data_IF_481972911391
#
_entry.id   IF_481972911391
#
_cell.length_a   1.000
_cell.length_b   1.000
_cell.length_c   1.000
_cell.angle_alpha   90.00
_cell.angle_beta   90.00
_cell.angle_gamma   90.00
#
_symmetry.space_group_name_H-M   'P 1'
#
loop_
_entity.id
_entity.type
_entity.pdbx_description
1 polymer ?
#
# COMPACT_ATOMS: atom_id res chain seq x y z
N UNK A 1 49.18 -3.86 17.10
CA UNK A 1 47.64 -3.54 17.90
C UNK A 1 47.08 -2.90 17.13
N UNK A 2 47.18 -1.92 16.82
CA UNK A 2 46.51 -0.67 15.52
C UNK A 2 45.79 -1.23 14.42
N UNK A 3 46.32 -2.12 13.82
CA UNK A 3 45.81 -3.06 12.78
C UNK A 3 44.53 -3.66 12.92
N UNK A 4 44.68 -4.67 14.04
CA UNK A 4 43.57 -5.86 14.51
C UNK A 4 42.05 -4.86 15.13
N UNK A 5 42.48 -3.45 15.46
CA UNK A 5 41.55 -2.47 15.69
C UNK A 5 40.47 -1.94 14.24
N UNK A 6 41.47 -1.39 13.43
CA UNK A 6 41.18 -0.65 12.30
C UNK A 6 40.33 -2.48 11.38
N UNK A 7 40.05 -3.54 11.79
CA UNK A 7 39.75 -4.41 10.95
C UNK A 7 38.44 -4.64 11.82
N UNK A 8 38.31 -4.79 12.99
CA UNK A 8 37.55 -5.21 13.80
C UNK A 8 36.20 -4.04 13.59
N UNK A 9 37.15 -2.69 13.69
CA UNK A 9 36.18 -1.38 13.40
C UNK A 9 35.06 -1.23 11.91
N UNK A 10 35.99 -2.34 10.89
CA UNK A 10 35.82 -2.03 9.48
C UNK A 10 34.41 -3.45 9.53
N UNK A 11 34.41 -4.66 10.40
CA UNK A 11 33.76 -5.82 10.03
C UNK A 11 32.61 -4.75 10.82
N UNK A 12 32.35 -4.11 11.88
CA UNK A 12 31.06 -3.78 12.81
C UNK A 12 30.81 -2.67 11.44
N UNK A 13 30.98 -1.97 11.18
CA UNK A 13 31.01 -1.11 9.97
C UNK A 13 30.15 -1.77 8.97
N UNK A 14 30.16 -3.07 8.09
CA UNK A 14 29.55 -3.15 6.79
C UNK A 14 27.97 -3.22 7.40
N UNK A 15 27.32 -3.45 7.89
CA UNK A 15 26.09 -3.10 8.26
C UNK A 15 24.99 -1.66 8.05
N UNK A 16 26.03 -1.38 8.54
CA UNK A 16 26.08 0.95 9.00
C UNK A 16 26.21 1.26 7.40
N UNK A 17 24.72 1.59 7.26
CA UNK A 17 24.08 2.11 5.86
C UNK A 17 24.57 3.71 5.90
N UNK A 18 25.66 4.17 5.40
CA UNK A 18 26.32 5.88 5.52
C UNK A 18 25.28 6.16 4.33
N UNK A 19 25.30 8.18 4.40
CA UNK A 19 24.25 8.62 3.89
C UNK A 19 24.61 8.82 2.63
N UNK A 20 23.93 8.69 1.45
CA UNK A 20 24.62 8.79 0.18
C UNK A 20 24.98 9.64 -0.07
N UNK A 21 26.50 9.67 -0.54
CA UNK A 21 26.80 10.99 -1.29
C UNK A 21 25.97 11.34 -2.72
N UNK A 22 25.72 12.29 -2.49
CA UNK A 22 24.74 12.87 -4.09
C UNK A 22 25.78 12.93 -5.33
N UNK A 23 26.65 12.45 -5.69
CA UNK A 23 27.52 12.58 -6.80
C UNK A 23 26.98 12.03 -7.94
N UNK A 24 27.36 11.99 -8.97
CA UNK A 24 26.89 11.21 -10.40
C UNK A 24 27.15 10.22 -10.34
N UNK A 25 28.55 10.25 -10.13
CA UNK A 25 29.42 8.91 -10.06
C UNK A 25 28.91 7.89 -9.10
N UNK A 26 28.38 8.44 -7.80
CA UNK A 26 28.48 7.69 -6.64
C UNK A 26 26.19 6.94 -7.16
N UNK A 27 26.05 8.11 -8.03
CA UNK A 27 24.23 7.34 -8.30
C UNK A 27 24.45 6.06 -9.51
N UNK A 28 25.37 6.43 -10.31
CA UNK A 28 25.61 5.30 -10.92
C UNK A 28 25.98 3.87 -11.00
N UNK A 29 26.64 4.36 -9.74
CA UNK A 29 27.87 3.06 -9.13
C UNK A 29 26.60 2.61 -8.11
N UNK A 30 25.60 2.84 -7.67
CA UNK A 30 24.56 3.08 -6.81
C UNK A 30 23.39 2.05 -7.26
N UNK A 31 22.98 2.46 -8.44
CA UNK A 31 22.16 1.68 -9.37
C UNK A 31 22.89 0.45 -10.03
N UNK A 32 24.29 0.22 -10.25
CA UNK A 32 24.66 -0.66 -11.18
C UNK A 32 24.90 -1.82 -9.73
N UNK A 33 25.29 -1.43 -8.52
CA UNK A 33 25.39 -2.18 -7.53
C UNK A 33 24.30 -2.75 -6.61
N UNK A 34 23.31 -1.83 -6.95
CA UNK A 34 21.94 -2.41 -6.22
C UNK A 34 21.28 -3.23 -6.55
N UNK A 35 21.45 -3.98 -8.14
CA UNK A 35 20.78 -5.17 -7.94
C UNK A 35 21.65 -5.90 -8.22
N UNK A 36 22.75 -6.06 -7.78
CA UNK A 36 24.02 -6.96 -7.13
C UNK A 36 23.31 -7.38 -5.69
N UNK A 37 23.01 -6.36 -5.16
CA UNK A 37 23.41 -6.38 -3.32
C UNK A 37 21.69 -6.42 -2.89
N UNK A 38 20.75 -6.62 -4.10
CA UNK A 38 19.09 -7.28 -3.98
C UNK A 38 19.45 -8.84 -3.33
N UNK A 39 20.26 -8.95 -4.31
CA UNK A 39 20.80 -11.12 -4.11
C UNK A 39 21.49 -11.00 -3.19
N UNK A 40 20.94 -11.93 -1.67
CA UNK A 40 21.65 -12.28 -0.40
C UNK A 40 23.04 -12.96 -0.46
N UNK A 41 24.14 -12.70 -0.31
CA UNK A 41 25.47 -13.31 -0.20
C UNK A 41 25.00 -14.68 0.34
N UNK A 42 26.18 -15.49 -0.36
CA UNK A 42 25.89 -16.97 0.50
C UNK A 42 26.14 -17.29 1.74
N UNK A 43 26.77 -16.44 2.38
CA UNK A 43 27.19 -16.57 3.59
C UNK A 43 26.08 -15.87 4.48
N UNK A 44 25.04 -15.13 4.20
CA UNK A 44 23.65 -14.71 5.05
C UNK A 44 22.95 -15.61 4.51
N UNK A 45 22.61 -16.43 3.57
CA UNK A 45 21.83 -17.50 3.22
C UNK A 45 22.09 -18.84 4.14
N UNK A 46 23.76 -19.02 4.44
CA UNK A 46 23.61 -20.03 5.24
C UNK A 46 22.70 -19.66 6.72
N UNK A 47 23.24 -18.77 7.17
CA UNK A 47 22.36 -18.20 8.93
C UNK A 47 21.02 -17.89 8.55
N UNK A 48 20.20 -18.08 7.04
CA UNK A 48 18.93 -18.16 7.40
C UNK A 48 18.94 -19.64 6.94
N UNK A 49 18.19 -20.03 8.28
CA UNK A 49 17.68 -21.29 8.27
C UNK A 49 17.21 -21.80 6.96
N UNK A 50 17.03 -23.28 6.70
CA UNK A 50 16.28 -23.57 5.11
C UNK A 50 14.74 -23.67 5.19
N UNK A 51 14.28 -23.95 6.84
CA UNK A 51 13.08 -24.08 7.57
C UNK A 51 12.37 -22.52 7.36
N UNK A 52 13.11 -21.35 7.85
CA UNK A 52 12.55 -20.21 7.86
C UNK A 52 12.22 -19.18 6.50
N UNK A 53 12.80 -20.29 5.37
CA UNK A 53 12.18 -20.00 3.99
C UNK A 53 11.16 -20.58 3.47
N UNK A 54 10.99 -21.88 4.17
CA UNK A 54 10.20 -22.87 3.63
C UNK A 54 8.93 -22.82 4.54
N UNK A 55 8.71 -22.60 5.49
CA UNK A 55 7.84 -22.29 6.49
C UNK A 55 7.56 -21.04 6.97
N UNK A 56 6.70 -20.22 6.02
CA UNK A 56 6.15 -18.82 6.21
C UNK A 56 4.60 -19.37 7.82
N UNK A 57 4.64 -19.98 8.16
CA UNK A 57 3.43 -20.07 9.31
C UNK A 57 4.22 -19.80 10.55
N UNK A 58 5.35 -20.01 10.51
CA UNK A 58 6.18 -19.97 12.25
C UNK A 58 6.58 -18.60 12.57
N UNK A 59 6.67 -17.61 11.12
CA UNK A 59 6.12 -16.28 11.56
C UNK A 59 5.04 -15.57 12.01
N UNK A 60 4.13 -16.39 11.88
CA UNK A 60 2.94 -15.81 11.68
C UNK A 60 2.35 -16.55 13.46
N UNK A 61 2.88 -17.51 13.62
CA UNK A 61 2.73 -17.31 15.46
C UNK A 61 3.63 -16.51 16.21
N UNK A 62 4.93 -15.32 16.06
CA UNK A 62 5.30 -14.44 16.37
C UNK A 62 5.17 -13.36 16.37
N UNK A 63 3.66 -13.36 15.79
CA UNK A 63 2.67 -11.93 15.64
C UNK A 63 2.03 -11.45 17.11
N UNK A 64 2.44 -10.92 17.64
CA UNK A 64 1.70 -10.21 18.86
C UNK A 64 -0.26 -10.06 18.43
N UNK A 65 -1.17 -9.97 19.32
CA UNK A 65 -2.62 -10.16 19.45
C UNK A 65 -2.75 -8.51 18.89
N UNK A 66 -1.92 -7.48 18.96
CA UNK A 66 -2.04 -6.43 18.08
C UNK A 66 -2.04 -6.19 16.97
N UNK A 67 -0.79 -7.07 16.61
CA UNK A 67 -0.16 -7.29 15.31
C UNK A 67 -1.62 -7.94 14.19
N UNK A 68 -2.03 -9.10 14.87
CA UNK A 68 -2.86 -9.43 14.33
C UNK A 68 -4.60 -8.58 14.14
N UNK A 69 -4.88 -7.66 15.51
CA UNK A 69 -5.91 -6.86 15.54
C UNK A 69 -5.58 -5.73 14.37
N UNK A 70 -4.53 -5.47 13.72
CA UNK A 70 -3.92 -4.13 12.97
C UNK A 70 -4.19 -5.16 11.22
N UNK A 71 -3.62 -6.36 11.13
CA UNK A 71 -3.64 -7.05 9.99
C UNK A 71 -5.75 -7.22 9.59
N UNK A 72 -5.95 -7.57 10.85
CA UNK A 72 -7.92 -7.66 10.52
C UNK A 72 -8.56 -6.97 10.30
N UNK A 73 -8.27 -5.20 10.89
CA UNK A 73 -8.64 -4.02 10.12
C UNK A 73 -8.44 -3.82 8.63
N UNK A 74 -7.28 -4.42 8.11
CA UNK A 74 -6.93 -3.92 7.16
C UNK A 74 -7.48 -4.97 6.28
N UNK A 75 -7.45 -6.02 6.33
CA UNK A 75 -8.45 -7.21 5.95
C UNK A 75 -10.01 -6.36 5.50
N UNK A 76 -10.27 -6.14 6.47
CA UNK A 76 -12.01 -6.19 6.98
C UNK A 76 -12.17 -4.89 6.13
N UNK A 77 -11.19 -3.70 5.81
CA UNK A 77 -11.37 -2.62 5.45
C UNK A 77 -11.54 -2.98 3.71
N UNK A 78 -10.65 -3.60 3.38
CA UNK A 78 -10.15 -4.00 1.97
C UNK A 78 -11.65 -5.15 1.73
N UNK A 79 -11.47 -5.69 2.59
CA UNK A 79 -13.39 -6.98 2.42
C UNK A 79 -14.62 -5.89 2.18
N UNK A 80 -14.87 -4.41 2.58
CA UNK A 80 -15.72 -3.67 2.62
C UNK A 80 -15.47 -2.53 1.29
N UNK A 81 -14.34 -2.42 1.26
CA UNK A 81 -14.21 -1.83 -0.35
C UNK A 81 -14.87 -2.86 -1.66
N UNK A 82 -14.23 -3.92 -1.80
CA UNK A 82 -15.11 -4.74 -2.69
C UNK A 82 -16.05 -5.23 -2.39
N UNK A 83 -16.81 -4.95 -1.17
CA UNK A 83 -18.05 -5.24 -1.71
C UNK A 83 -19.28 -4.24 -2.14
N UNK A 84 -18.66 -2.98 -1.37
CA UNK A 84 -19.49 -1.56 -2.29
C UNK A 84 -18.98 -1.56 -3.82
N UNK A 85 -18.06 -2.07 -4.18
CA UNK A 85 -17.90 -2.19 -5.67
C UNK A 85 -19.15 -3.23 -6.45
N UNK A 86 -19.21 -4.30 -5.68
CA UNK A 86 -19.58 -5.49 -5.91
C UNK A 86 -21.31 -5.11 -5.76
N UNK A 87 -22.01 -4.38 -4.92
CA UNK A 87 -23.45 -3.65 -4.84
C UNK A 87 -23.88 -3.01 -5.69
N UNK A 88 -22.54 -1.82 -5.91
CA UNK A 88 -23.07 -0.68 -6.98
C UNK A 88 -23.37 -1.89 -8.27
N UNK A 89 -22.00 -2.67 -9.00
CA UNK A 89 -22.20 -3.28 -9.85
C UNK A 89 -23.18 -3.98 -10.24
N UNK A 90 -23.63 -4.59 -9.13
CA UNK A 90 -25.29 -5.47 -9.54
C UNK A 90 -26.86 -4.68 -9.38
N UNK A 91 -26.62 -3.36 -8.77
CA UNK A 91 -27.58 -2.57 -8.75
C UNK A 91 -27.61 -1.81 -10.01
N UNK A 92 -26.84 -1.96 -10.83
CA UNK A 92 -26.64 -0.73 -12.20
C UNK A 92 -28.03 -1.21 -13.14
N UNK A 93 -28.34 -1.94 -12.83
CA UNK A 93 -30.25 -1.91 -13.79
C UNK A 93 -31.18 -1.14 -13.11
N UNK A 94 -31.30 -1.42 -11.54
CA UNK A 94 -32.02 -0.73 -10.61
C UNK A 94 -31.76 0.63 -11.09
N UNK A 95 -30.38 1.10 -10.16
CA UNK A 95 -30.14 2.83 -10.76
C UNK A 95 -30.51 3.10 -11.88
N UNK A 96 -30.39 2.45 -13.38
CA UNK A 96 -30.73 3.43 -14.63
C UNK A 96 -31.91 3.47 -14.47
N UNK A 97 -32.67 2.67 -13.62
CA UNK A 97 -34.38 2.66 -14.31
C UNK A 97 -34.66 3.82 -13.30
N UNK A 98 -33.87 3.63 -12.19
CA UNK A 98 -34.66 4.96 -11.14
C UNK A 98 -33.93 6.73 -11.54
N UNK A 99 -33.00 6.47 -12.26
CA UNK A 99 -32.51 7.49 -12.62
C UNK A 99 -32.96 8.72 -14.36
N UNK A 100 -33.48 7.20 -14.71
CA UNK A 100 -34.14 7.44 -16.23
C UNK A 100 -32.76 8.02 -17.14
N UNK A 101 -31.95 7.25 -16.54
CA UNK A 101 -30.65 7.84 -17.48
C UNK A 101 -30.38 6.63 -18.51
N UNK A 102 -28.70 6.86 -19.82
CA UNK A 102 -28.60 5.49 -20.23
C UNK A 102 -27.66 4.51 -19.33
N UNK A 103 -27.41 3.47 -19.14
CA UNK A 103 -26.80 2.72 -18.80
C UNK A 103 -25.43 2.69 -18.87
N UNK A 104 -24.88 3.19 -19.87
CA UNK A 104 -23.54 4.11 -21.03
C UNK A 104 -23.20 5.07 -19.66
N UNK A 105 -23.99 6.09 -19.25
CA UNK A 105 -23.94 7.14 -18.23
C UNK A 105 -23.73 6.63 -16.71
N UNK A 106 -23.55 5.52 -16.30
CA UNK A 106 -23.80 4.81 -15.09
C UNK A 106 -22.34 3.84 -15.13
N UNK A 107 -21.63 3.20 -16.33
CA UNK A 107 -20.62 2.21 -16.57
C UNK A 107 -19.80 3.75 -16.65
N UNK A 108 -19.56 4.70 -17.37
CA UNK A 108 -18.82 5.58 -17.36
C UNK A 108 -18.56 6.36 -15.56
N UNK A 109 -19.25 6.67 -14.82
CA UNK A 109 -19.53 6.86 -13.46
C UNK A 109 -18.53 6.16 -12.64
N UNK A 110 -18.91 4.21 -12.85
CA UNK A 110 -18.26 3.57 -12.19
C UNK A 110 -16.85 3.80 -12.52
N UNK A 111 -16.17 4.05 -13.92
CA UNK A 111 -14.83 3.81 -14.98
C UNK A 111 -14.29 5.65 -13.81
N UNK A 112 -15.06 6.30 -13.87
CA UNK A 112 -14.39 7.82 -12.88
C UNK A 112 -13.71 7.48 -11.79
N UNK A 113 -14.99 6.98 -10.85
CA UNK A 113 -14.81 6.23 -9.72
C UNK A 113 -13.41 5.47 -9.02
N UNK A 114 -13.47 4.55 -10.19
CA UNK A 114 -12.29 3.31 -10.42
C UNK A 114 -10.86 4.51 -10.76
N UNK A 115 -10.76 5.49 -11.72
CA UNK A 115 -9.69 6.54 -12.09
C UNK A 115 -9.37 7.20 -10.68
N UNK A 116 -10.73 7.44 -10.12
CA UNK A 116 -10.43 8.71 -8.65
C UNK A 116 -9.73 7.62 -7.97
N UNK A 117 -10.10 6.31 -7.38
CA UNK A 117 -8.94 5.67 -6.84
C UNK A 117 -7.56 5.60 -7.03
N UNK A 118 -7.13 5.55 -8.10
CA UNK A 118 -5.66 5.59 -8.46
C UNK A 118 -5.25 7.10 -8.13
N UNK A 119 -5.55 7.30 -8.68
CA UNK A 119 -4.94 9.24 -8.08
C UNK A 119 -5.19 9.29 -6.24
N UNK A 120 -5.85 9.11 -5.65
CA UNK A 120 -6.27 9.00 -4.39
C UNK A 120 -4.86 7.90 -3.91
N UNK A 121 -4.88 6.81 -4.72
CA UNK A 121 -3.66 6.05 -4.36
C UNK A 121 -2.19 6.52 -3.93
N UNK A 122 -1.97 7.22 -4.96
CA UNK A 122 -1.08 8.47 -5.73
C UNK A 122 -0.59 9.50 -4.20
N UNK A 123 -2.13 10.27 -4.11
CA UNK A 123 -1.85 11.14 -3.14
C UNK A 123 -2.04 10.29 -1.75
N UNK A 124 -2.58 9.91 -1.12
CA UNK A 124 -2.16 8.96 -0.23
C UNK A 124 -1.24 7.87 0.11
N UNK A 125 -0.30 7.45 -0.94
CA UNK A 125 0.30 6.64 -0.36
C UNK A 125 1.57 7.36 -0.34
N UNK A 126 2.25 8.61 -1.10
CA UNK A 126 2.83 9.72 -0.60
C UNK A 126 3.00 10.54 0.64
N UNK A 127 1.59 10.21 1.08
CA UNK A 127 1.47 10.93 2.56
C UNK A 127 1.45 9.62 3.42
N UNK A 128 1.19 8.69 3.65
CA UNK A 128 1.85 7.37 4.41
C UNK A 128 3.18 7.29 4.55
N UNK A 129 3.58 7.76 3.38
CA UNK A 129 5.23 7.69 3.23
C UNK A 129 5.88 8.45 3.68
N UNK A 130 5.22 9.66 4.23
CA UNK A 130 5.63 11.13 5.60
C UNK A 130 5.62 11.11 6.54
N UNK A 131 3.77 10.99 6.68
CA UNK A 131 3.50 10.97 8.09
C UNK A 131 2.81 9.99 8.93
N UNK A 132 3.16 8.93 8.49
CA UNK A 132 2.95 7.36 9.01
C UNK A 132 1.47 6.91 8.56
N UNK A 133 1.61 5.47 8.78
CA UNK A 133 0.82 4.42 7.81
C UNK A 133 -0.93 4.52 8.49
N UNK A 134 -0.82 5.42 9.81
CA UNK A 134 -2.18 5.00 10.76
C UNK A 134 -3.16 5.89 10.34
N UNK A 135 -2.35 7.24 10.01
CA UNK A 135 -3.67 8.70 9.95
C UNK A 135 -3.92 8.69 8.30
N UNK A 136 -3.52 8.26 7.40
CA UNK A 136 -4.13 8.08 5.93
C UNK A 136 -4.99 6.69 5.49
N UNK A 137 -5.11 5.99 6.76
CA UNK A 137 -6.05 5.29 6.49
C UNK A 137 -7.22 5.57 7.10
N UNK A 138 -7.46 6.06 8.74
CA UNK A 138 -8.40 7.13 8.93
C UNK A 138 -9.34 7.83 8.48
N UNK A 139 -8.42 8.56 7.63
CA UNK A 139 -9.08 9.85 6.59
C UNK A 139 -9.35 9.14 5.45
N UNK A 140 -9.03 8.13 4.95
CA UNK A 140 -9.46 7.65 3.72
C UNK A 140 -10.99 7.01 4.09
N UNK A 141 -10.82 6.02 5.03
CA UNK A 141 -12.09 5.57 5.80
C UNK A 141 -13.42 6.50 5.95
N UNK A 142 -12.99 7.70 6.71
CA UNK A 142 -13.61 8.41 6.79
C UNK A 142 -14.35 9.25 5.69
N UNK A 143 -13.40 9.94 4.83
CA UNK A 143 -13.53 10.69 3.77
C UNK A 143 -14.84 9.69 2.66
N UNK A 144 -14.44 8.26 2.75
CA UNK A 144 -15.34 7.05 1.86
C UNK A 144 -16.69 7.36 2.94
N UNK A 145 -16.78 7.08 4.09
CA UNK A 145 -18.09 7.11 4.88
C UNK A 145 -18.75 8.43 4.67
N UNK A 146 -18.04 9.23 4.82
CA UNK A 146 -19.20 10.73 4.19
C UNK A 146 -19.36 10.89 2.31
N UNK A 147 -18.77 10.59 1.67
CA UNK A 147 -18.95 10.43 -0.16
C UNK A 147 -20.26 8.93 -0.11
N UNK A 148 -19.99 8.01 0.58
CA UNK A 148 -21.17 7.01 0.39
C UNK A 148 -22.49 7.61 0.97
N UNK A 149 -22.15 8.65 2.59
CA UNK A 149 -23.56 8.75 2.61
C UNK A 149 -24.39 9.83 1.32
N UNK A 150 -23.52 11.15 1.24
CA UNK A 150 -23.53 11.94 0.18
C UNK A 150 -24.54 11.56 -1.37
N UNK A 151 -23.96 10.16 -1.56
CA UNK A 151 -24.46 9.00 -2.48
C UNK A 151 -25.40 8.79 -2.76
N UNK A 152 -25.80 8.10 -1.10
CA UNK A 152 -27.17 7.52 -1.09
C UNK A 152 -28.07 9.08 -0.67
N UNK A 153 -28.00 10.51 -0.37
CA UNK A 153 -28.96 11.33 -0.90
C UNK A 153 -28.93 11.99 -2.05
N UNK A 154 -28.23 11.26 -3.02
CA UNK A 154 -28.25 12.31 -4.52
C UNK A 154 -29.02 11.94 -5.08
N UNK A 155 -30.38 12.52 -5.86
CA UNK A 155 -31.52 12.27 -6.64
C UNK A 155 -30.83 11.92 -8.28
N UNK A 156 -29.70 12.62 -8.52
CA UNK A 156 -29.83 13.39 -9.91
C UNK A 156 -28.30 12.98 -10.53
N UNK A 157 -27.73 12.23 -11.06
CA UNK A 157 -26.64 12.00 -11.83
C UNK A 157 -25.44 13.22 -12.23
N UNK A 158 -25.99 14.34 -12.71
CA UNK A 158 -25.56 15.51 -12.37
C UNK A 158 -24.57 16.71 -11.04
N UNK A 159 -25.45 15.73 -9.93
CA UNK A 159 -24.40 16.35 -8.60
C UNK A 159 -23.48 15.78 -8.43
N UNK A 160 -23.51 14.01 -8.79
CA UNK A 160 -22.27 12.88 -8.23
C UNK A 160 -20.81 13.45 -9.42
N UNK A 161 -21.25 13.78 -10.42
CA UNK A 161 -20.43 14.53 -11.67
C UNK A 161 -19.56 16.00 -11.35
N UNK A 162 -20.36 16.70 -10.14
CA UNK A 162 -19.73 17.88 -9.61
C UNK A 162 -19.13 18.02 -8.48
N UNK A 163 -19.16 17.02 -7.78
CA UNK A 163 -18.34 16.41 -6.71
C UNK A 163 -17.10 15.92 -6.95
#
# INVERSE_FOLDING_TARGET
MSSIHSSVYHDHNKHIMQPPKFTSRAIAKYFKTRFTTLVPSKEELKGVTKTDVFFPFKVLGELNRRQWNFYLIGLAGWTWDAFDFFAVSLNVANIAESLNESHKSITWGITLVLMLRAVGAVIFGLWGDRYGRKWPYIVNMFLLVVLQIGTGFVQNLQTILRC
#
